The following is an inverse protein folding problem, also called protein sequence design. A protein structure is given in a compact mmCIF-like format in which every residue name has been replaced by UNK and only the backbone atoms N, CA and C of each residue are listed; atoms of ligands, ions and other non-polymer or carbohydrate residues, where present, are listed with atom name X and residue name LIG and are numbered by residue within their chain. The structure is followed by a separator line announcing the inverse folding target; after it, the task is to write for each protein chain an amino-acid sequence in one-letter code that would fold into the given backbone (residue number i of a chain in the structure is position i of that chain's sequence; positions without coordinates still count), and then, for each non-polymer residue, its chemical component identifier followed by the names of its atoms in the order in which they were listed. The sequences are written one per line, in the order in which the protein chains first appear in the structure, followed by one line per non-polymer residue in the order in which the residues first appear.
data_IF_665589929210
#
_entry.id   IF_665589929210
#
_cell.length_a   1.000
_cell.length_b   1.000
_cell.length_c   1.000
_cell.angle_alpha   90.00
_cell.angle_beta   90.00
_cell.angle_gamma   90.00
#
_symmetry.space_group_name_H-M   'P 1'
#
loop_
_entity.id
_entity.type
_entity.pdbx_description
1 polymer ?
#
# COMPACT_ATOMS: atom_id res chain seq x y z
N UNK A 1 7.55 -6.31 12.45
CA UNK A 1 6.89 -5.62 11.27
C UNK A 1 6.53 -4.49 12.35
N UNK A 2 7.15 -3.21 11.92
CA UNK A 2 6.79 -1.96 13.16
C UNK A 2 5.68 -1.39 12.75
N UNK A 3 4.69 -1.52 13.51
CA UNK A 3 3.48 -0.35 13.34
C UNK A 3 3.42 0.79 14.90
N UNK A 4 2.82 1.67 14.67
CA UNK A 4 2.94 2.32 15.53
C UNK A 4 1.45 2.65 15.52
N UNK A 5 0.66 2.51 17.20
CA UNK A 5 -0.82 2.44 17.48
C UNK A 5 -1.01 4.20 18.05
N UNK A 6 -2.02 4.83 17.16
CA UNK A 6 -2.34 6.16 18.02
C UNK A 6 -3.80 6.12 17.69
N UNK A 7 -4.41 7.25 18.70
CA UNK A 7 -5.82 7.98 18.39
C UNK A 7 -5.78 9.09 17.44
N UNK A 8 -6.66 8.98 16.63
CA UNK A 8 -7.32 10.08 15.83
C UNK A 8 -9.08 10.03 15.82
N UNK A 9 -9.19 11.15 16.01
CA UNK A 9 -10.72 11.49 16.31
C UNK A 9 -11.40 10.37 17.41
N UNK A 10 -10.82 9.80 17.99
CA UNK A 10 -11.19 9.04 19.10
C UNK A 10 -11.30 7.75 18.44
N UNK A 11 -10.87 7.48 17.15
CA UNK A 11 -10.59 5.80 16.56
C UNK A 11 -9.30 5.39 16.93
N UNK A 12 -8.76 4.21 17.04
CA UNK A 12 -7.87 3.29 17.28
C UNK A 12 -7.11 3.10 15.92
N UNK A 13 -5.89 3.49 15.53
CA UNK A 13 -5.19 3.38 14.20
C UNK A 13 -3.90 3.04 14.22
N UNK A 14 -3.28 2.44 13.21
CA UNK A 14 -2.01 1.26 13.55
C UNK A 14 -0.99 1.97 11.81
N UNK A 15 -0.42 3.05 12.12
CA UNK A 15 0.71 3.18 11.51
C UNK A 15 1.85 2.67 10.95
N UNK A 16 1.81 1.92 9.42
CA UNK A 16 2.01 0.78 9.31
C UNK A 16 3.74 1.35 8.43
N UNK A 17 4.87 0.75 8.61
CA UNK A 17 6.32 0.66 7.68
C UNK A 17 6.22 1.07 6.37
N UNK A 18 5.00 0.84 6.01
CA UNK A 18 5.36 0.61 4.75
C UNK A 18 4.21 1.95 4.19
N UNK A 19 3.98 3.01 4.99
CA UNK A 19 3.23 4.00 4.67
C UNK A 19 1.67 4.09 4.40
N UNK A 20 1.35 3.06 4.60
CA UNK A 20 -0.19 3.00 5.03
C UNK A 20 -0.37 3.06 6.74
N UNK A 21 -2.56 3.15 6.61
CA UNK A 21 -2.70 2.96 7.69
C UNK A 21 -4.05 2.23 8.00
N UNK A 22 -3.91 1.07 8.93
CA UNK A 22 -4.77 0.11 9.86
C UNK A 22 -5.96 0.72 10.43
N UNK A 23 -6.80 0.79 10.18
CA UNK A 23 -8.33 0.83 11.15
C UNK A 23 -8.70 -0.40 11.80
N UNK A 24 -8.25 -1.19 12.71
CA UNK A 24 -8.70 -2.70 13.07
C UNK A 24 -10.03 -2.99 13.23
N UNK A 25 -10.88 -1.63 13.94
CA UNK A 25 -12.43 -1.81 14.73
C UNK A 25 -13.33 -2.20 12.94
N UNK A 26 -12.50 -1.35 11.88
CA UNK A 26 -13.61 -1.71 10.98
C UNK A 26 -12.67 -2.17 9.79
N UNK A 27 -11.95 -2.80 10.26
CA UNK A 27 -10.71 -4.06 9.11
C UNK A 27 -10.39 -3.15 7.72
N UNK A 28 -10.59 -1.69 7.53
CA UNK A 28 -9.91 -1.05 6.38
C UNK A 28 -8.52 -0.56 6.49
N UNK A 29 -7.73 -1.18 5.55
CA UNK A 29 -6.25 -0.38 5.33
C UNK A 29 -6.19 0.60 4.27
N UNK A 30 -6.50 2.01 4.52
CA UNK A 30 -5.83 3.08 4.28
C UNK A 30 -4.50 2.90 3.33
N UNK A 31 -4.57 3.35 2.70
CA UNK A 31 -3.20 3.85 1.73
C UNK A 31 -3.62 4.97 0.26
N UNK A 32 -2.60 5.77 0.21
CA UNK A 32 -2.55 7.21 -0.90
C UNK A 32 -1.51 6.95 -1.82
N UNK A 33 -1.96 7.60 -2.41
CA UNK A 33 -0.59 7.97 -3.44
C UNK A 33 0.04 6.14 -4.34
N UNK A 34 -1.05 5.82 -4.74
CA UNK A 34 0.00 3.99 -5.16
C UNK A 34 0.03 4.94 -6.83
N UNK A 35 1.21 4.83 -6.91
CA UNK A 35 1.68 5.67 -8.44
C UNK A 35 1.62 4.97 -9.14
N UNK A 36 0.80 3.72 -9.30
CA UNK A 36 0.40 2.51 -10.49
C UNK A 36 0.56 3.54 -11.78
N UNK A 37 1.58 2.96 -12.55
CA UNK A 37 1.10 3.71 -14.00
C UNK A 37 2.39 5.01 -14.31
N UNK A 38 2.74 6.03 -13.02
CA UNK A 38 4.16 6.80 -13.42
C UNK A 38 5.30 6.15 -14.51
N UNK A 39 5.74 5.23 -14.49
CA UNK A 39 6.56 4.63 -14.67
C UNK A 39 5.62 3.97 -16.25
N UNK A 40 4.51 3.71 -16.81
CA UNK A 40 3.74 3.54 -18.05
C UNK A 40 3.59 4.82 -18.62
N UNK A 41 3.30 5.87 -17.35
CA UNK A 41 2.87 7.19 -18.52
C UNK A 41 4.25 8.09 -18.56
N UNK A 42 5.48 7.95 -18.08
CA UNK A 42 7.03 8.03 -18.81
C UNK A 42 7.27 7.20 -19.93
N UNK A 43 7.29 6.23 -19.84
CA UNK A 43 7.15 5.31 -20.81
C UNK A 43 6.92 5.49 -22.06
N UNK A 44 5.42 5.80 -21.88
CA UNK A 44 4.61 6.20 -23.29
C UNK A 44 4.89 7.42 -24.24
N UNK A 45 5.30 8.59 -22.71
CA UNK A 45 5.66 10.26 -23.63
C UNK A 45 7.25 9.92 -23.77
N UNK A 46 7.93 8.60 -24.14
CA UNK A 46 9.10 9.13 -24.52
C UNK A 46 10.38 9.47 -23.25
N UNK A 47 9.59 9.77 -22.42
CA UNK A 47 10.49 9.97 -21.35
C UNK A 47 12.28 9.01 -21.23
N UNK A 48 12.49 8.25 -21.72
CA UNK A 48 13.27 7.07 -21.18
C UNK A 48 12.84 6.05 -20.21
N UNK A 49 12.89 5.15 -21.21
CA UNK A 49 12.23 3.64 -20.03
C UNK A 49 12.77 3.46 -19.06
N UNK A 50 12.25 3.48 -17.87
CA UNK A 50 12.16 3.32 -16.70
C UNK A 50 12.24 1.79 -16.45
N UNK A 51 12.78 1.55 -15.11
CA UNK A 51 12.54 0.18 -15.11
C UNK A 51 11.09 -0.72 -15.14
N UNK A 52 11.03 -1.67 -15.56
CA UNK A 52 9.66 -1.86 -15.37
C UNK A 52 8.97 -2.44 -14.03
N UNK A 53 10.01 -2.58 -12.91
CA UNK A 53 9.98 -3.43 -11.85
C UNK A 53 9.67 -2.38 -10.21
N UNK A 54 8.99 -1.13 -10.82
CA UNK A 54 8.64 -0.16 -9.60
C UNK A 54 7.33 -0.43 -9.09
N UNK A 55 6.37 -0.97 -10.11
CA UNK A 55 5.33 -1.44 -9.79
C UNK A 55 4.89 -2.77 -9.10
N UNK A 56 5.91 -3.55 -9.16
CA UNK A 56 5.74 -5.06 -8.42
C UNK A 56 6.41 -5.03 -7.16
N UNK A 57 7.34 -4.46 -6.75
CA UNK A 57 7.29 -3.77 -4.77
C UNK A 57 6.71 -3.39 -4.68
N UNK A 58 6.49 -2.36 -5.25
CA UNK A 58 5.19 -1.90 -4.57
C UNK A 58 4.10 -2.27 -4.19
N UNK A 59 3.24 -3.20 -5.17
CA UNK A 59 2.29 -4.35 -5.06
C UNK A 59 2.78 -5.74 -4.23
N UNK A 60 4.05 -5.91 -3.72
CA UNK A 60 4.52 -6.96 -2.59
C UNK A 60 4.19 -6.07 -1.41
N UNK A 61 5.11 -5.04 -0.93
CA UNK A 61 4.80 -3.89 0.51
C UNK A 61 3.10 -4.07 0.55
N UNK A 62 2.34 -3.64 -0.33
CA UNK A 62 0.74 -3.49 -0.24
C UNK A 62 0.18 -5.16 0.04
N UNK A 63 0.53 -6.12 -0.16
CA UNK A 63 0.14 -7.22 -0.26
C UNK A 63 0.41 -8.11 1.07
N UNK A 64 1.91 -7.54 1.25
CA UNK A 64 2.14 -7.96 3.05
C UNK A 64 1.38 -7.34 3.70
N UNK A 65 0.86 -5.84 3.43
CA UNK A 65 0.72 -5.20 4.58
C UNK A 65 -1.46 -5.58 4.44
N UNK A 66 -1.88 -5.90 3.49
CA UNK A 66 -3.19 -6.52 3.35
C UNK A 66 -3.03 -8.10 4.22
N UNK A 67 -2.01 -8.67 3.74
CA UNK A 67 -2.46 -10.24 4.62
C UNK A 67 -2.12 -10.13 5.90
N UNK A 68 -0.95 -9.39 6.10
CA UNK A 68 -0.83 -8.88 7.81
C UNK A 68 -1.85 -7.90 8.36
N UNK A 69 -2.37 -7.58 8.10
CA UNK A 69 -4.06 -6.57 8.65
C UNK A 69 -5.09 -7.81 8.23
N UNK A 70 -6.06 -8.08 9.13
CA UNK A 70 -7.35 -8.34 8.89
C UNK A 70 -8.64 -8.33 7.83
N UNK A 71 -7.54 -7.59 7.38
CA UNK A 71 -8.41 -6.81 5.83
C UNK A 71 -8.99 -7.66 4.69
N UNK A 72 -10.48 -7.81 4.43
CA UNK A 72 -11.03 -8.52 3.96
C UNK A 72 -10.40 -9.32 2.57
N UNK A 73 -9.63 -8.57 1.80
CA UNK A 73 -9.31 -8.84 0.37
C UNK A 73 -7.50 -9.43 0.28
N UNK A 74 -7.08 -10.52 1.56
CA UNK A 74 -5.49 -10.81 1.43
C UNK A 74 -6.20 -12.07 0.65
N UNK A 75 -6.45 -11.85 -0.52
CA UNK A 75 -6.66 -13.16 -1.39
C UNK A 75 -6.07 -12.34 -3.12
N UNK A 76 -5.15 -12.13 -3.20
CA UNK A 76 -4.58 -11.77 -4.91
C UNK A 76 -3.14 -12.62 -5.00
N UNK A 77 -3.95 -13.53 -5.95
CA UNK A 77 -2.94 -14.69 -6.82
C UNK A 77 -2.47 -13.78 -8.33
N UNK A 78 -1.28 -13.01 -8.44
CA UNK A 78 -1.03 -12.98 -9.38
C UNK A 78 -0.74 -13.66 -10.60
#
# INVERSE_FOLDING_TARGET
MNSYDFYLSGEKLSALSSGGLYWSDKKILCVSDLHFGKTHRLNRTGAGALPPYENIDTLKRLQADICATESKLCNLSW
#
